data_IF_368654208150
#
_entry.id   IF_368654208150
#
_cell.length_a   1.000
_cell.length_b   1.000
_cell.length_c   1.000
_cell.angle_alpha   90.00
_cell.angle_beta   90.00
_cell.angle_gamma   90.00
#
_symmetry.space_group_name_H-M   'P 1'
#
loop_
_entity.id
_entity.type
_entity.pdbx_description
1 polymer ?
#
# COMPACT_ATOMS: atom_id res chain seq x y z
N UNK A 1 -5.00 6.55 9.74
CA UNK A 1 -4.95 6.04 8.41
C UNK A 1 -4.75 4.70 8.37
N UNK A 2 -3.62 3.85 8.86
CA UNK A 2 -3.32 2.81 8.78
C UNK A 2 -4.43 1.87 10.02
N UNK A 3 -5.18 2.58 10.84
CA UNK A 3 -6.33 1.78 11.73
C UNK A 3 -7.46 1.52 10.46
N UNK A 4 -7.49 2.12 9.67
CA UNK A 4 -8.54 2.22 8.62
C UNK A 4 -8.48 1.25 7.41
N UNK A 5 -7.02 0.68 7.06
CA UNK A 5 -6.39 0.06 6.33
C UNK A 5 -6.91 -1.30 6.29
N UNK A 6 -8.13 -2.01 6.27
CA UNK A 6 -8.70 -3.08 6.68
C UNK A 6 -8.57 -4.33 5.74
N UNK A 7 -8.64 -3.67 4.45
CA UNK A 7 -8.88 -4.60 2.96
C UNK A 7 -8.54 -5.66 3.60
N UNK A 8 -6.91 -5.94 3.86
CA UNK A 8 -5.90 -7.56 3.69
C UNK A 8 -7.10 -8.36 5.24
N UNK A 9 -8.09 -7.60 5.85
CA UNK A 9 -8.21 -8.87 6.94
C UNK A 9 -9.20 -9.65 5.89
N UNK A 10 -9.96 -9.53 5.11
CA UNK A 10 -10.77 -9.87 4.10
C UNK A 10 -10.00 -11.34 3.48
N UNK A 11 -8.61 -11.40 3.06
CA UNK A 11 -7.73 -12.54 2.93
C UNK A 11 -6.77 -12.94 3.69
N UNK A 12 -7.23 -12.53 4.72
CA UNK A 12 -6.26 -13.04 5.59
C UNK A 12 -6.02 -15.00 5.15
N UNK A 13 -5.07 -16.00 5.76
CA UNK A 13 -4.42 -16.55 5.58
C UNK A 13 -4.73 -17.32 4.08
N UNK A 14 -5.08 -16.60 3.15
CA UNK A 14 -5.01 -16.58 1.60
C UNK A 14 -4.15 -15.83 1.09
N UNK A 15 -4.08 -14.82 1.37
CA UNK A 15 -2.98 -13.79 0.81
C UNK A 15 -2.01 -12.71 1.86
N UNK A 16 -0.87 -12.61 1.18
CA UNK A 16 0.38 -12.23 1.95
C UNK A 16 0.81 -10.75 1.45
N UNK A 17 0.97 -10.19 2.34
CA UNK A 17 1.70 -8.61 2.07
C UNK A 17 3.14 -8.58 3.10
N UNK A 18 3.76 -7.82 2.15
CA UNK A 18 4.87 -7.61 3.27
C UNK A 18 4.95 -6.36 4.09
N UNK A 19 5.35 -5.89 5.13
CA UNK A 19 5.17 -5.10 5.78
C UNK A 19 5.82 -3.45 5.14
N UNK A 20 4.89 -2.94 5.16
CA UNK A 20 4.78 -1.76 4.50
C UNK A 20 5.51 -0.58 5.36
N UNK A 21 7.15 -0.49 4.50
CA UNK A 21 8.19 0.78 5.48
C UNK A 21 8.13 2.01 4.59
N UNK A 22 7.22 2.27 3.70
CA UNK A 22 7.04 3.51 3.10
C UNK A 22 5.64 4.45 3.10
N UNK A 23 5.82 5.38 2.78
CA UNK A 23 4.28 6.41 3.48
C UNK A 23 3.67 6.06 1.98
N UNK A 24 2.41 6.49 2.16
CA UNK A 24 1.19 6.42 1.68
C UNK A 24 1.70 6.65 0.06
N UNK A 25 0.68 5.90 -1.01
CA UNK A 25 1.23 5.86 -2.21
C UNK A 25 0.37 6.79 -2.80
N UNK A 26 -1.15 7.31 -2.72
CA UNK A 26 -2.04 8.40 -3.28
C UNK A 26 -2.66 9.37 -2.21
N UNK A 27 -2.82 10.73 -2.55
CA UNK A 27 -2.33 10.96 -3.56
C UNK A 27 -1.08 11.92 -3.53
N UNK A 28 -0.52 12.07 -4.52
CA UNK A 28 0.74 13.17 -4.78
C UNK A 28 -0.23 14.28 -5.42
N UNK A 29 0.30 15.63 -5.49
CA UNK A 29 0.27 16.55 -6.32
C UNK A 29 0.91 16.17 -7.76
N UNK A 30 -0.24 16.59 -8.80
CA UNK A 30 0.03 17.04 -10.28
C UNK A 30 1.21 17.83 -10.64
N UNK A 31 1.08 18.68 -9.68
CA UNK A 31 2.33 19.97 -9.92
C UNK A 31 3.54 19.29 -10.04
N UNK A 32 4.53 18.75 -11.17
CA UNK A 32 5.90 18.33 -11.09
C UNK A 32 6.81 19.20 -10.09
N UNK A 33 6.81 20.43 -9.77
CA UNK A 33 7.21 21.63 -8.54
C UNK A 33 6.96 20.70 -7.19
N UNK A 34 5.89 20.10 -7.02
CA UNK A 34 5.53 20.01 -5.63
C UNK A 34 5.24 18.51 -5.36
N UNK A 35 5.86 17.19 -6.83
CA UNK A 35 5.42 15.89 -6.43
C UNK A 35 5.58 15.21 -5.31
N UNK A 36 6.13 15.97 -4.43
CA UNK A 36 6.84 15.39 -3.50
C UNK A 36 5.93 15.75 -2.00
N UNK A 37 4.47 16.51 -2.23
CA UNK A 37 3.60 16.63 -1.26
C UNK A 37 2.13 15.75 -1.70
N UNK A 38 1.56 15.65 -1.03
CA UNK A 38 0.05 15.00 -0.96
C UNK A 38 -0.81 16.27 -1.13
N UNK A 39 -2.16 15.67 -2.15
CA UNK A 39 -3.02 16.71 -2.32
C UNK A 39 -3.82 17.15 -1.46
N UNK A 40 -4.51 17.86 -0.93
CA UNK A 40 -5.14 18.12 0.04
C UNK A 40 -6.93 17.89 -0.19
N UNK A 41 -7.71 17.67 -1.23
CA UNK A 41 -8.68 17.28 -0.90
C UNK A 41 -9.22 15.43 -1.20
N UNK A 42 -8.41 14.70 -0.65
CA UNK A 42 -8.07 13.40 -0.35
C UNK A 42 -7.21 13.29 0.63
N UNK A 43 -7.90 12.16 1.38
CA UNK A 43 -6.70 11.62 2.42
C UNK A 43 -5.57 10.87 2.02
N UNK A 44 -4.42 10.93 2.30
CA UNK A 44 -3.51 9.36 1.91
C UNK A 44 -4.16 8.35 2.19
N UNK A 45 -3.48 7.52 1.17
CA UNK A 45 -3.82 6.11 1.78
C UNK A 45 -2.63 5.00 0.82
N UNK A 46 -2.57 4.10 0.80
CA UNK A 46 -1.76 2.97 0.72
C UNK A 46 -2.82 2.18 -0.83
N UNK A 47 -3.05 2.77 -2.14
CA UNK A 47 -3.72 2.47 -2.79
C UNK A 47 -3.11 1.33 -3.38
N UNK A 48 -1.60 1.60 -4.00
CA UNK A 48 -1.12 0.43 -4.52
C UNK A 48 -0.23 -0.31 -3.55
N UNK A 49 -0.60 -1.54 -3.75
CA UNK A 49 -0.59 -3.06 -2.77
C UNK A 49 -0.10 -4.32 -4.03
N UNK A 50 1.17 -5.11 -3.34
CA UNK A 50 1.63 -6.31 -3.67
C UNK A 50 0.66 -7.39 -2.75
N UNK A 51 0.12 -8.09 -3.41
CA UNK A 51 -0.54 -9.15 -2.46
C UNK A 51 -0.25 -10.58 -3.23
N UNK A 52 0.76 -11.39 -2.49
CA UNK A 52 1.25 -13.01 -2.85
C UNK A 52 0.60 -14.07 -2.31
N UNK A 53 -0.07 -14.99 -3.21
CA UNK A 53 0.41 -16.69 -2.69
C UNK A 53 0.97 -16.75 -2.08
N UNK A 54 0.51 -18.27 -1.20
CA UNK A 54 1.78 -18.86 -0.66
C UNK A 54 2.98 -19.22 -1.53
N UNK A 55 2.77 -19.75 -2.66
CA UNK A 55 3.67 -19.99 -3.31
C UNK A 55 4.69 -18.92 -3.93
N UNK A 56 3.88 -17.78 -4.35
CA UNK A 56 4.55 -16.88 -4.74
C UNK A 56 5.46 -16.18 -3.51
N UNK A 57 5.49 -16.42 -2.67
CA UNK A 57 5.58 -15.77 -1.59
C UNK A 57 7.33 -16.56 -1.24
N UNK A 58 6.85 -18.05 -1.62
CA UNK A 58 8.03 -18.47 -0.95
C UNK A 58 9.56 -18.32 -1.86
N UNK A 59 9.34 -17.28 -3.15
CA UNK A 59 9.95 -17.07 -4.40
C UNK A 59 10.84 -16.31 -4.22
N UNK A 60 10.24 -15.44 -3.05
CA UNK A 60 10.55 -14.41 -2.83
C UNK A 60 11.49 -13.95 -1.40
N UNK A 61 11.05 -14.81 -0.64
CA UNK A 61 11.77 -15.28 0.85
C UNK A 61 12.89 -16.60 0.66
N UNK A 62 14.06 -15.74 0.01
CA UNK A 62 15.82 -16.31 0.14
C UNK A 62 16.36 -15.42 1.62
#
# INVERSE_FOLDING_TARGET
LREYDRELEDFEGRLFEFPIEFVPSYPFEEDIKQGSYYMQTRVPAWCDRILLSPTAKTLVQN
#
